data_IF_095233282335
#
_entry.id   IF_095233282335
#
_cell.length_a   1.000
_cell.length_b   1.000
_cell.length_c   1.000
_cell.angle_alpha   90.00
_cell.angle_beta   90.00
_cell.angle_gamma   90.00
#
_symmetry.space_group_name_H-M   'P 1'
#
loop_
_entity.id
_entity.type
_entity.pdbx_description
1 polymer ?
#
# COMPACT_ATOMS: atom_id res chain seq x y z
N UNK A 1 -3.38 3.08 19.22
CA UNK A 1 -3.00 1.17 19.20
C UNK A 1 -1.95 0.87 20.17
N UNK A 2 -2.23 -0.48 20.69
CA UNK A 2 -1.42 -0.92 21.90
C UNK A 2 -0.04 -0.44 20.90
N UNK A 3 1.08 -0.44 21.99
CA UNK A 3 2.90 0.19 21.85
C UNK A 3 2.99 -1.23 20.55
N UNK A 4 2.91 -2.53 21.05
CA UNK A 4 2.91 -3.69 19.98
C UNK A 4 2.40 -3.91 18.83
N UNK A 5 1.51 -3.22 18.62
CA UNK A 5 0.98 -3.28 17.19
C UNK A 5 1.45 -3.18 16.36
N UNK A 6 1.49 -4.02 15.21
CA UNK A 6 2.35 -4.16 13.88
C UNK A 6 0.47 -3.65 12.83
N UNK A 7 0.89 -2.57 11.84
CA UNK A 7 -0.48 -2.11 10.87
C UNK A 7 0.08 -2.62 9.83
N UNK A 8 -0.64 -3.38 9.02
CA UNK A 8 -0.50 -3.59 7.72
C UNK A 8 -1.35 -3.18 6.79
N UNK A 9 -1.25 -2.55 5.69
CA UNK A 9 -2.03 -1.93 5.00
C UNK A 9 -1.71 -2.60 2.98
N UNK A 10 -2.53 -3.65 3.08
CA UNK A 10 -2.69 -4.00 0.95
C UNK A 10 -4.12 -3.59 0.75
N UNK A 11 -4.96 -2.76 1.66
CA UNK A 11 -5.98 -2.30 1.17
C UNK A 11 -6.17 -1.20 -0.07
N UNK A 12 -5.90 0.07 0.19
CA UNK A 12 -6.32 0.97 0.01
C UNK A 12 -5.40 2.62 0.76
N UNK A 13 -4.37 3.29 0.25
CA UNK A 13 -3.78 4.23 0.67
C UNK A 13 -4.75 5.34 1.80
N UNK A 14 -5.82 5.45 1.12
CA UNK A 14 -6.71 6.13 1.88
C UNK A 14 -7.64 5.62 2.65
N UNK A 15 -7.24 4.72 3.32
CA UNK A 15 -8.43 3.95 4.35
C UNK A 15 -7.66 4.56 5.70
N UNK A 16 -6.36 4.86 5.40
CA UNK A 16 -5.57 5.20 6.77
C UNK A 16 -5.43 6.68 5.98
N UNK A 17 -5.19 7.50 7.36
CA UNK A 17 -4.54 8.87 7.78
C UNK A 17 -3.20 8.55 7.55
N UNK A 18 -2.20 9.23 5.90
CA UNK A 18 -0.79 8.54 6.07
C UNK A 18 0.04 10.09 6.84
N UNK A 19 -0.61 10.45 7.59
CA UNK A 19 0.17 11.84 8.45
C UNK A 19 0.13 11.46 9.52
N UNK A 20 -0.91 10.73 9.88
CA UNK A 20 -1.59 10.32 11.48
C UNK A 20 -0.62 8.96 11.92
N UNK A 21 -0.08 7.88 10.72
CA UNK A 21 0.62 6.39 10.60
C UNK A 21 1.73 7.61 10.89
N UNK A 22 1.88 8.23 9.59
CA UNK A 22 3.66 8.61 9.96
C UNK A 22 3.95 9.69 11.19
N UNK A 23 3.12 9.99 11.90
CA UNK A 23 3.21 10.34 13.35
C UNK A 23 3.27 9.49 14.11
N UNK A 24 2.46 8.22 14.48
CA UNK A 24 2.47 7.02 15.49
C UNK A 24 3.83 5.94 15.58
N UNK A 25 4.19 6.47 14.02
CA UNK A 25 5.34 5.38 13.63
C UNK A 25 6.40 6.03 14.31
N UNK A 26 6.30 7.03 14.22
CA UNK A 26 7.61 8.35 14.65
C UNK A 26 7.91 8.37 16.04
N UNK A 27 6.55 8.31 16.72
CA UNK A 27 6.57 8.68 17.96
C UNK A 27 6.26 7.43 18.99
N UNK A 28 6.58 6.14 18.21
CA UNK A 28 6.32 4.26 18.39
C UNK A 28 5.04 4.34 19.66
N UNK A 29 4.33 4.88 19.21
CA UNK A 29 2.78 4.49 19.54
C UNK A 29 2.46 2.82 18.87
N UNK A 30 2.78 2.54 17.53
CA UNK A 30 2.98 1.78 17.33
C UNK A 30 3.79 1.20 17.02
N UNK A 31 4.17 -0.39 17.12
CA UNK A 31 5.45 -0.77 17.03
C UNK A 31 6.13 -0.18 15.17
N UNK A 32 5.44 -1.48 14.28
CA UNK A 32 5.53 -0.91 13.13
C UNK A 32 4.53 -0.72 12.08
N UNK A 33 4.64 -0.26 10.40
CA UNK A 33 3.80 -0.55 9.58
C UNK A 33 4.38 -1.44 8.42
N UNK A 34 3.15 -2.32 7.63
CA UNK A 34 3.78 -2.66 6.42
C UNK A 34 2.88 -2.20 5.06
N UNK A 35 3.37 -1.58 4.08
CA UNK A 35 2.29 -0.98 3.44
C UNK A 35 2.61 -1.38 2.07
N UNK A 36 1.89 -1.99 0.96
CA UNK A 36 2.15 -1.63 -0.64
C UNK A 36 1.07 -0.41 -1.34
N UNK A 37 0.48 -0.22 -0.29
CA UNK A 37 -0.59 0.93 -0.86
C UNK A 37 -0.25 2.41 -0.34
N UNK A 38 -0.66 3.69 -0.77
CA UNK A 38 -0.25 5.02 -0.48
C UNK A 38 -1.55 6.10 -0.78
N UNK A 39 -1.59 6.87 0.24
CA UNK A 39 -2.23 8.02 -0.28
C UNK A 39 -2.44 8.59 -2.01
N UNK A 40 -0.98 9.25 -1.95
CA UNK A 40 -0.71 9.52 -3.65
C UNK A 40 0.52 8.14 -4.02
N UNK A 41 0.08 7.76 -5.08
CA UNK A 41 0.57 6.65 -5.72
C UNK A 41 1.27 6.67 -7.07
N UNK A 42 2.63 7.01 -7.58
CA UNK A 42 3.42 6.30 -6.38
C UNK A 42 4.10 6.80 -5.51
N UNK A 43 4.86 5.98 -4.34
CA UNK A 43 5.40 6.96 -3.17
C UNK A 43 6.06 7.74 -3.63
N UNK A 44 5.95 9.28 -3.60
CA UNK A 44 6.90 9.81 -3.29
C UNK A 44 8.25 10.01 -2.66
N UNK A 45 9.27 9.84 -3.13
CA UNK A 45 10.91 9.86 -3.27
C UNK A 45 10.91 10.68 -1.60
N UNK A 46 10.37 12.27 -1.49
CA UNK A 46 9.71 12.66 -0.40
C UNK A 46 9.29 12.41 1.07
N UNK A 47 8.13 11.27 0.49
CA UNK A 47 8.14 10.41 2.02
C UNK A 47 8.52 10.54 3.02
N UNK A 48 7.75 10.73 4.42
CA UNK A 48 8.51 10.50 5.57
C UNK A 48 8.66 9.44 6.09
N UNK A 49 8.26 8.46 5.42
CA UNK A 49 7.48 7.18 5.61
C UNK A 49 9.00 6.30 4.91
N UNK A 50 9.73 6.65 3.87
CA UNK A 50 11.10 6.36 3.16
C UNK A 50 11.96 6.38 4.41
N UNK A 51 12.21 7.06 5.19
CA UNK A 51 13.28 7.40 6.40
C UNK A 51 12.86 6.49 8.09
N UNK A 52 11.48 6.31 8.12
CA UNK A 52 11.45 5.30 8.96
C UNK A 52 12.02 4.19 9.24
N UNK A 53 12.32 3.58 10.24
CA UNK A 53 13.32 2.22 10.85
C UNK A 53 12.22 1.36 11.01
N UNK A 54 10.88 1.49 11.61
CA UNK A 54 10.15 0.48 11.67
C UNK A 54 8.79 0.50 10.40
N UNK A 55 9.21 0.61 8.88
CA UNK A 55 8.19 0.72 8.12
C UNK A 55 8.86 -0.26 7.14
N UNK A 56 7.82 -1.33 6.17
CA UNK A 56 8.39 -1.81 5.48
C UNK A 56 7.21 -1.54 4.23
N UNK A 57 8.26 -0.72 3.29
CA UNK A 57 7.45 -0.44 1.91
C UNK A 57 7.81 -1.40 0.69
N UNK A 58 6.59 -1.27 -0.12
CA UNK A 58 5.93 -1.92 -1.06
C UNK A 58 6.07 -0.86 -2.19
N UNK A 59 6.53 -1.26 -3.70
CA UNK A 59 5.58 -0.60 -4.91
C UNK A 59 4.13 -1.53 -4.58
N UNK A 60 2.61 -0.51 -5.25
CA UNK A 60 1.28 -1.20 -5.02
C UNK A 60 1.37 -2.29 -6.02
N UNK A 61 1.43 -3.72 -5.60
CA UNK A 61 2.09 -4.99 -6.39
C UNK A 61 1.65 -6.08 -5.82
N UNK A 62 0.60 -5.56 -4.47
CA UNK A 62 -0.39 -6.60 -4.14
C UNK A 62 -1.08 -7.47 -5.58
N UNK A 63 -1.66 -7.19 -6.30
CA UNK A 63 -2.19 -7.74 -7.41
C UNK A 63 -1.51 -7.84 -8.43
N UNK A 64 0.25 -7.68 -8.57
CA UNK A 64 1.18 -8.20 -9.69
C UNK A 64 1.65 -9.01 -9.90
N UNK A 65 0.97 -9.95 -9.77
CA UNK A 65 1.62 -11.57 -9.71
C UNK A 65 1.21 -12.11 -11.26
N UNK A 66 2.19 -12.55 -12.08
CA UNK A 66 1.90 -13.30 -13.23
C UNK A 66 0.34 -14.33 -13.09
N UNK A 67 0.18 -14.86 -12.33
CA UNK A 67 -1.09 -15.70 -11.89
C UNK A 67 -2.07 -14.99 -12.20
N UNK A 68 -2.15 -13.60 -11.18
CA UNK A 68 -3.22 -12.49 -11.94
C UNK A 68 -3.43 -12.22 -12.92
N UNK A 69 -2.32 -11.74 -14.11
CA UNK A 69 -2.24 -11.45 -15.23
C UNK A 69 -2.80 -12.14 -16.30
N UNK A 70 -2.15 -13.42 -15.83
CA UNK A 70 -2.69 -14.71 -16.89
C UNK A 70 -4.40 -14.76 -16.90
N UNK A 71 -4.90 -13.79 -16.02
CA UNK A 71 -6.43 -13.90 -16.09
C UNK A 71 -6.67 -12.77 -15.78
N UNK A 72 -6.57 -11.62 -15.30
CA UNK A 72 -7.19 -10.28 -15.66
C UNK A 72 -6.94 -9.67 -17.12
N UNK A 73 -5.57 -9.92 -17.48
CA UNK A 73 -5.58 -9.55 -19.10
C UNK A 73 -6.64 -10.17 -20.09
N UNK A 74 -6.70 -11.11 -20.32
CA UNK A 74 -7.93 -11.51 -21.75
C UNK A 74 -9.03 -11.06 -20.88
N UNK A 75 -9.79 -11.40 -19.89
CA UNK A 75 -11.33 -10.92 -19.08
C UNK A 75 -11.32 -9.21 -19.77
N UNK A 76 -10.42 -8.66 -19.33
CA UNK A 76 -10.52 -7.15 -19.63
C UNK A 76 -10.28 -6.92 -20.97
N UNK A 77 -9.81 -7.59 -21.49
CA UNK A 77 -9.78 -7.70 -23.58
C UNK A 77 -10.91 -7.89 -23.59
N UNK A 78 -11.81 -9.14 -23.15
CA UNK A 78 -12.89 -9.17 -23.47
C UNK A 78 -13.88 -8.51 -23.35
N UNK A 79 -13.94 -7.79 -21.80
CA UNK A 79 -14.67 -6.53 -21.63
C UNK A 79 -14.94 -5.77 -23.20
N UNK A 80 -13.64 -5.15 -23.17
CA UNK A 80 -13.47 -3.93 -24.09
C UNK A 80 -14.12 -4.23 -25.79
N UNK A 81 -14.16 -5.95 -26.07
CA UNK A 81 -14.53 -6.04 -27.38
C UNK A 81 -16.19 -6.31 -27.53
N UNK A 82 -16.61 -6.61 -25.94
CA UNK A 82 -17.99 -6.62 -25.58
C UNK A 82 -18.66 -5.36 -25.48
N UNK A 83 -17.99 -4.43 -25.43
CA UNK A 83 -18.43 -2.55 -25.35
C UNK A 83 -18.59 -1.71 -26.99
N UNK A 84 -18.16 -2.75 -28.13
CA UNK A 84 -17.77 -1.85 -29.55
C UNK A 84 -18.36 -3.15 -29.98
#
# INVERSE_FOLDING_TARGET
MKKSATLINVGRGGLVQEAELIEALRTREIKMAGLDVYEIEPLPSSSPLINLDNVVLLPHTGAGSNKHWDIDIPASLQKIKDFF
#
